data_IF_260902255797
#
_entry.id   IF_260902255797
#
_cell.length_a   1.000
_cell.length_b   1.000
_cell.length_c   1.000
_cell.angle_alpha   90.00
_cell.angle_beta   90.00
_cell.angle_gamma   90.00
#
_symmetry.space_group_name_H-M   'P 1'
#
loop_
_entity.id
_entity.type
_entity.pdbx_description
1 polymer ?
#
# COMPACT_ATOMS: atom_id res chain seq x y z
N UNK A 1 16.25 8.48 18.68
CA UNK A 1 16.62 7.21 17.77
C UNK A 1 15.34 7.09 16.63
N UNK A 2 14.08 7.24 17.08
CA UNK A 2 13.15 6.73 15.96
C UNK A 2 12.46 7.86 14.98
N UNK A 3 13.07 9.22 15.45
CA UNK A 3 12.73 10.15 14.69
C UNK A 3 13.73 10.89 13.32
N UNK A 4 15.10 10.52 13.40
CA UNK A 4 15.78 10.60 12.23
C UNK A 4 15.25 9.17 11.64
N UNK A 5 15.48 8.24 11.73
CA UNK A 5 14.60 6.95 11.29
C UNK A 5 13.39 7.66 10.05
N UNK A 6 12.69 8.42 10.91
CA UNK A 6 11.64 8.49 9.79
C UNK A 6 11.46 9.78 8.97
N UNK A 7 13.13 10.49 9.45
CA UNK A 7 13.35 12.22 8.35
C UNK A 7 13.71 11.25 7.20
N UNK A 8 15.15 10.12 7.47
CA UNK A 8 15.79 9.59 6.45
C UNK A 8 14.92 8.69 5.82
N UNK A 9 13.35 8.35 6.15
CA UNK A 9 13.00 7.50 5.26
C UNK A 9 12.19 8.21 4.69
N UNK A 10 11.74 9.65 5.30
CA UNK A 10 11.07 10.53 4.64
C UNK A 10 11.72 11.19 3.27
N UNK A 11 13.16 11.68 3.72
CA UNK A 11 14.22 11.76 2.65
C UNK A 11 14.36 11.12 1.36
N UNK A 12 13.83 9.59 1.42
CA UNK A 12 14.13 9.41 0.50
C UNK A 12 13.02 8.97 -0.51
N UNK A 13 11.84 8.10 0.46
CA UNK A 13 10.75 7.43 -0.26
C UNK A 13 10.33 8.63 -1.14
N UNK A 14 9.74 9.99 -0.29
CA UNK A 14 8.50 10.65 -0.67
C UNK A 14 9.54 11.16 -2.20
N UNK A 15 10.50 11.40 -2.43
CA UNK A 15 11.05 12.12 -3.97
C UNK A 15 11.11 10.81 -5.03
N UNK A 16 11.18 9.76 -4.75
CA UNK A 16 11.40 8.64 -5.42
C UNK A 16 9.89 7.97 -5.69
N UNK A 17 9.58 7.54 -5.25
CA UNK A 17 7.88 6.77 -5.49
C UNK A 17 6.74 7.80 -5.42
N UNK A 18 6.71 9.39 -4.71
CA UNK A 18 5.48 10.05 -4.08
C UNK A 18 4.67 9.11 -2.76
N UNK A 19 5.50 9.00 -1.82
CA UNK A 19 5.33 7.97 -0.22
C UNK A 19 4.85 8.81 0.54
N UNK A 20 3.62 8.65 0.42
CA UNK A 20 2.51 9.21 1.58
C UNK A 20 2.52 9.29 2.90
N UNK A 21 3.78 8.35 3.49
CA UNK A 21 3.88 8.27 4.75
C UNK A 21 2.70 7.87 5.22
N UNK A 22 2.24 6.51 4.58
CA UNK A 22 0.79 5.69 5.93
C UNK A 22 1.68 4.95 6.96
N UNK A 23 2.99 4.41 7.18
CA UNK A 23 3.63 4.21 8.18
C UNK A 23 3.55 2.33 8.03
N UNK A 24 2.68 2.03 6.57
CA UNK A 24 2.95 0.33 5.87
C UNK A 24 3.32 -0.01 4.97
N UNK A 25 4.15 0.09 4.10
CA UNK A 25 4.74 0.34 3.33
C UNK A 25 4.62 -1.37 2.34
N UNK A 26 3.93 -0.77 1.20
CA UNK A 26 3.84 -2.26 0.24
C UNK A 26 4.53 -2.21 -1.38
N UNK A 27 5.55 -1.03 -1.42
CA UNK A 27 6.06 -0.81 -2.66
C UNK A 27 6.25 -2.01 -3.05
N UNK A 28 7.23 -3.10 -2.53
CA UNK A 28 7.53 -4.43 -3.31
C UNK A 28 6.19 -5.23 -3.74
N UNK A 29 5.41 -5.66 -3.08
CA UNK A 29 4.56 -5.88 -3.86
C UNK A 29 3.49 -5.04 -4.47
N UNK A 30 3.58 -4.10 -5.07
CA UNK A 30 3.13 -3.08 -5.89
C UNK A 30 3.05 -2.36 -7.28
N UNK A 31 4.26 -3.35 -7.20
CA UNK A 31 5.25 -2.91 -8.64
C UNK A 31 5.82 -1.67 -8.35
N UNK A 32 6.83 -1.12 -6.99
CA UNK A 32 7.36 -0.32 -6.85
C UNK A 32 6.56 0.70 -6.86
N UNK A 33 5.44 0.75 -7.22
CA UNK A 33 4.18 1.84 -6.63
C UNK A 33 3.52 2.37 -5.87
N UNK A 34 3.47 3.55 -4.76
CA UNK A 34 2.55 3.83 -3.64
C UNK A 34 1.24 4.12 -3.93
N UNK A 35 0.14 2.69 -3.44
CA UNK A 35 -1.22 2.95 -3.35
C UNK A 35 -2.29 3.83 -3.15
N UNK A 36 -1.13 4.76 -1.92
CA UNK A 36 -1.63 5.88 -0.80
C UNK A 36 -1.68 7.24 -1.89
N UNK A 37 -0.71 7.28 -2.92
CA UNK A 37 -0.67 7.87 -4.06
C UNK A 37 -2.72 7.97 -4.43
N UNK A 38 -2.82 6.98 -5.10
CA UNK A 38 -4.63 7.02 -5.04
C UNK A 38 -5.64 8.25 -4.29
N UNK A 39 -6.33 9.10 -5.36
CA UNK A 39 -7.25 10.06 -4.62
C UNK A 39 -8.16 9.15 -3.63
N UNK A 40 -8.53 8.35 -3.77
CA UNK A 40 -9.37 7.43 -2.66
C UNK A 40 -8.55 6.44 -1.60
N UNK A 41 -7.29 6.87 -1.72
CA UNK A 41 -6.58 5.94 -0.61
C UNK A 41 -6.77 4.48 -0.66
N UNK A 42 -7.00 3.79 -1.80
CA UNK A 42 -6.94 2.42 -1.55
C UNK A 42 -5.81 1.62 -1.86
N UNK A 43 -5.65 0.57 -0.72
CA UNK A 43 -4.34 -0.29 -0.57
C UNK A 43 -5.17 -1.26 -1.07
N UNK A 44 -5.83 -1.94 -1.14
CA UNK A 44 -6.67 -3.12 -1.74
C UNK A 44 -7.65 -3.08 -3.05
N UNK A 45 -6.23 -3.13 -4.29
CA UNK A 45 -7.13 -2.54 -6.00
C UNK A 45 -7.27 -1.88 -6.34
N UNK A 46 -7.91 -1.47 -7.08
CA UNK A 46 -8.86 -0.86 -8.07
C UNK A 46 -10.31 -0.42 -7.30
N UNK A 47 -10.28 0.48 -7.42
CA UNK A 47 -12.27 0.57 -7.10
C UNK A 47 -13.13 0.20 -8.12
N UNK A 48 -12.65 -0.75 -9.44
CA UNK A 48 -13.50 -0.73 -10.41
C UNK A 48 -13.95 0.43 -11.19
N UNK A 49 -13.95 2.08 -11.04
CA UNK A 49 -14.30 2.86 -11.46
C UNK A 49 -12.93 3.28 -12.41
N UNK A 50 -11.92 2.37 -13.54
CA UNK A 50 -10.83 2.41 -14.33
C UNK A 50 -11.72 2.97 -15.26
N UNK A 51 -11.36 3.95 -15.88
CA UNK A 51 -12.05 4.50 -17.16
C UNK A 51 -11.20 3.52 -18.20
N UNK A 52 -11.81 3.50 -19.56
CA UNK A 52 -11.65 2.77 -20.46
C UNK A 52 -10.39 3.13 -21.37
N UNK A 53 -9.72 4.15 -21.01
CA UNK A 53 -8.11 4.67 -21.29
C UNK A 53 -7.19 4.27 -19.96
N UNK A 54 -7.24 3.62 -19.02
CA UNK A 54 -6.80 3.32 -17.77
C UNK A 54 -6.32 4.30 -16.68
N UNK A 55 -7.27 5.34 -17.28
CA UNK A 55 -7.23 6.83 -15.55
C UNK A 55 -7.93 6.64 -14.87
N UNK A 56 -7.50 7.49 -14.05
CA UNK A 56 -8.73 7.30 -12.84
C UNK A 56 -10.02 8.20 -13.19
N UNK A 57 -11.33 7.84 -12.80
CA UNK A 57 -12.47 8.39 -12.32
C UNK A 57 -12.45 9.75 -11.86
N UNK A 58 -11.95 10.33 -10.84
CA UNK A 58 -11.86 10.96 -9.75
C UNK A 58 -11.10 12.30 -10.68
N UNK A 59 -9.61 11.17 -11.15
CA UNK A 59 -8.79 12.52 -11.76
C UNK A 59 -8.21 12.20 -13.26
N UNK A 60 -9.15 12.37 -14.16
CA UNK A 60 -8.72 11.72 -15.39
C UNK A 60 -7.41 11.81 -15.96
N UNK A 61 -6.72 13.31 -15.65
CA UNK A 61 -5.16 13.11 -15.89
C UNK A 61 -4.71 12.60 -15.61
N UNK A 62 -4.63 11.42 -14.53
CA UNK A 62 -3.64 10.83 -13.63
C UNK A 62 -4.02 9.21 -14.04
N UNK A 63 -3.33 8.30 -14.39
CA UNK A 63 -3.12 6.97 -14.85
C UNK A 63 -3.21 6.26 -13.55
N UNK A 64 -4.56 5.46 -13.59
CA UNK A 64 -4.79 5.18 -12.57
C UNK A 64 -3.52 3.77 -11.51
N UNK A 65 -3.38 4.09 -10.50
CA UNK A 65 -2.08 4.01 -9.56
C UNK A 65 -2.37 2.24 -10.01
N UNK A 66 -3.51 1.94 -9.77
CA UNK A 66 -3.20 0.35 -9.90
C UNK A 66 -2.97 -0.18 -11.49
N UNK A 67 -3.27 -0.05 -11.83
CA UNK A 67 -3.09 -0.26 -13.78
C UNK A 67 -1.58 0.22 -13.85
N UNK A 68 -1.08 1.48 -13.64
CA UNK A 68 0.50 1.44 -13.22
C UNK A 68 1.20 0.73 -12.39
N UNK A 69 0.93 -0.27 -11.63
CA UNK A 69 1.24 -0.96 -10.80
C UNK A 69 1.81 -2.05 -11.00
N UNK A 70 -0.27 -2.45 -11.89
CA UNK A 70 0.42 -3.88 -12.43
C UNK A 70 1.27 -3.68 -14.03
N UNK A 71 0.99 -2.97 -14.57
CA UNK A 71 2.14 -2.68 -15.81
C UNK A 71 3.88 -2.78 -15.36
N UNK A 72 3.95 -1.97 -13.84
CA UNK A 72 5.31 -2.35 -13.38
C UNK A 72 5.81 -3.72 -13.27
N UNK A 73 5.00 -4.03 -12.37
CA UNK A 73 4.80 -5.60 -11.71
C UNK A 73 5.32 -6.79 -13.42
N UNK A 74 4.64 -6.42 -14.42
CA UNK A 74 4.86 -6.90 -15.33
C UNK A 74 5.99 -6.87 -16.27
N UNK A 75 6.39 -5.82 -16.07
CA UNK A 75 7.51 -4.95 -17.02
C UNK A 75 8.97 -4.93 -16.25
N UNK A 76 9.06 -4.74 -15.05
CA UNK A 76 10.09 -4.25 -14.03
C UNK A 76 11.14 -5.99 -14.05
N UNK A 77 11.83 -5.94 -14.07
CA UNK A 77 12.75 -7.06 -13.68
C UNK A 77 12.73 -7.52 -11.82
N UNK A 78 11.49 -7.80 -11.64
CA UNK A 78 11.29 -7.73 -10.01
C UNK A 78 11.15 -9.04 -9.34
N UNK A 79 11.89 -9.42 -8.50
CA UNK A 79 11.92 -10.90 -8.25
C UNK A 79 10.45 -11.71 -8.14
N UNK A 80 10.07 -12.83 -8.48
CA UNK A 80 8.98 -13.83 -8.72
C UNK A 80 7.76 -13.70 -7.34
N UNK A 81 8.22 -13.76 -6.08
CA UNK A 81 7.82 -14.19 -5.39
C UNK A 81 7.17 -12.60 -5.22
N UNK A 82 7.57 -11.43 -5.52
CA UNK A 82 7.14 -10.19 -4.99
C UNK A 82 6.00 -9.60 -6.65
N UNK A 83 6.33 -10.27 -7.75
CA UNK A 83 4.95 -9.84 -8.90
C UNK A 83 3.78 -10.94 -8.66
N UNK A 84 3.73 -12.00 -7.47
CA UNK A 84 2.96 -12.81 -6.86
C UNK A 84 2.37 -12.34 -5.86
N UNK A 85 2.89 -11.23 -5.26
CA UNK A 85 2.25 -10.82 -3.55
C UNK A 85 1.64 -9.41 -4.52
N UNK A 86 1.28 -9.16 -6.06
CA UNK A 86 0.20 -7.72 -6.27
C UNK A 86 -0.92 -8.66 -6.17
N UNK A 87 -1.35 -9.62 -6.06
CA UNK A 87 -2.82 -9.95 -5.92
C UNK A 87 -3.10 -10.80 -4.58
N UNK A 88 -2.56 -9.95 -3.41
CA UNK A 88 -2.53 -9.89 -2.24
C UNK A 88 -3.51 -9.37 -1.43
N UNK A 89 -4.25 -9.90 -0.59
CA UNK A 89 -5.27 -9.05 0.32
C UNK A 89 -4.47 -8.94 1.15
N UNK A 90 -4.61 -7.53 1.69
CA UNK A 90 -4.18 -6.77 3.11
C UNK A 90 -4.76 -6.59 4.22
N UNK A 91 -4.53 -6.53 5.37
CA UNK A 91 -5.25 -5.82 6.20
C UNK A 91 -4.80 -4.20 5.95
N UNK A 92 -6.56 -3.18 6.91
CA UNK A 92 -7.01 -2.27 6.45
C UNK A 92 -5.82 -1.28 6.44
N UNK A 93 -5.52 -0.11 6.28
CA UNK A 93 -4.55 0.85 6.65
C UNK A 93 -5.36 1.13 8.29
N UNK A 94 -3.64 1.27 9.49
CA UNK A 94 -4.07 1.86 10.33
C UNK A 94 -3.08 3.31 10.23
N UNK A 95 -4.38 3.91 10.12
CA UNK A 95 -3.89 5.75 10.63
C UNK A 95 -3.53 6.04 11.58
N UNK A 96 -3.27 5.60 12.61
CA UNK A 96 -2.74 5.68 13.43
C UNK A 96 -1.31 5.79 13.43
N UNK A 97 -0.86 4.65 11.94
CA UNK A 97 1.03 4.53 11.97
C UNK A 97 1.29 5.83 11.20
N UNK A 98 0.44 6.46 10.37
CA UNK A 98 0.86 8.09 9.34
C UNK A 98 1.77 8.61 10.52
N UNK A 99 2.67 8.76 9.47
CA UNK A 99 3.85 9.74 9.83
C UNK A 99 5.16 9.00 10.44
N UNK A 100 4.72 7.69 10.69
CA UNK A 100 5.27 6.92 11.21
C UNK A 100 6.85 6.08 10.80
N UNK A 101 8.03 5.29 10.97
CA UNK A 101 8.53 4.79 10.28
C UNK A 101 7.62 3.39 10.02
N UNK A 102 7.86 3.22 8.35
CA UNK A 102 7.31 1.95 7.99
C UNK A 102 8.50 0.55 8.49
N UNK A 103 9.78 1.05 8.24
CA UNK A 103 10.54 0.28 8.83
C UNK A 103 10.30 -0.52 10.01
N UNK A 104 10.15 0.43 11.11
CA UNK A 104 10.14 0.42 13.15
C UNK A 104 8.65 -0.50 12.99
N UNK A 105 7.41 -0.07 11.93
CA UNK A 105 6.30 -0.63 12.33
C UNK A 105 6.40 -2.54 11.39
N UNK A 106 7.07 -2.40 10.23
CA UNK A 106 7.51 -4.22 9.61
C UNK A 106 8.09 -4.85 10.86
N UNK A 107 9.35 -4.41 11.42
CA UNK A 107 9.92 -5.08 12.43
C UNK A 107 9.17 -5.41 13.71
N UNK A 108 8.48 -4.63 13.97
CA UNK A 108 7.68 -4.34 15.26
C UNK A 108 6.28 -5.11 14.78
N UNK A 109 5.70 -5.63 13.79
CA UNK A 109 4.68 -6.47 12.79
C UNK A 109 3.28 -5.60 13.30
N UNK A 110 3.37 -3.71 13.46
CA UNK A 110 2.56 -3.09 13.98
C UNK A 110 1.48 -3.38 12.63
N UNK A 111 2.50 -2.89 11.12
CA UNK A 111 1.90 -2.90 10.34
C UNK A 111 1.14 -4.35 9.45
N UNK A 112 1.01 -5.35 9.98
CA UNK A 112 0.18 -6.15 10.74
C UNK A 112 -0.82 -6.11 11.08
N UNK A 113 -1.15 -5.73 12.28
CA UNK A 113 -2.20 -5.52 13.19
C UNK A 113 -3.59 -4.79 12.45
N UNK A 114 -4.32 -5.90 12.99
CA UNK A 114 -6.11 -5.40 12.58
C UNK A 114 -6.80 -4.30 13.55
N UNK A 115 -7.37 -3.37 13.24
CA UNK A 115 -7.77 -2.80 14.36
C UNK A 115 -8.97 -3.59 14.95
N UNK A 116 -9.51 -3.52 16.41
CA UNK A 116 -10.48 -3.73 17.15
C UNK A 116 -11.74 -4.62 16.39
N UNK A 117 -11.80 -3.54 15.74
CA UNK A 117 -13.54 -4.04 14.88
C UNK A 117 -13.68 -4.73 13.75
N UNK A 118 -12.41 -5.63 13.42
CA UNK A 118 -12.08 -6.68 12.11
C UNK A 118 -11.89 -7.77 13.57
N UNK A 119 -11.58 -7.51 14.79
CA UNK A 119 -10.61 -9.02 15.49
C UNK A 119 -11.90 -9.84 16.06
N UNK A 120 -13.18 -9.14 16.38
CA UNK A 120 -14.48 -9.92 16.60
C UNK A 120 -14.91 -10.74 15.49
N UNK A 121 -15.09 -10.09 14.44
CA UNK A 121 -15.25 -11.33 13.23
C UNK A 121 -14.29 -12.36 12.88
N UNK A 122 -13.05 -12.52 13.34
CA UNK A 122 -12.95 -13.83 13.00
C UNK A 122 -13.13 -14.67 13.68
N UNK A 123 -13.55 -14.77 15.15
CA UNK A 123 -14.29 -15.72 16.00
C UNK A 123 -15.28 -16.50 15.78
N UNK A 124 -16.40 -14.90 14.76
CA UNK A 124 -17.85 -15.92 14.90
C UNK A 124 -17.67 -16.56 13.28
N UNK A 125 -16.50 -16.60 12.65
CA UNK A 125 -16.45 -17.74 11.38
C UNK A 125 -15.67 -18.89 11.66
N UNK A 126 -15.68 -19.21 13.47
CA UNK A 126 -15.11 -20.54 13.60
C UNK A 126 -15.90 -22.08 14.00
N UNK A 127 -17.01 -21.30 13.79
CA UNK A 127 -18.31 -22.18 14.44
C UNK A 127 -19.01 -22.28 13.04
N UNK A 128 -18.87 -23.35 12.28
CA UNK A 128 -19.63 -23.84 11.54
C UNK A 128 -19.38 -25.15 10.80
#
# INVERSE_FOLDING_TARGET
MPKLLNLIEHGIKKPIWDCKMCGQCVLHSTGMTCPMTCPKTLRNGPCGGVREDGHCEVKPEMQCVWVKAYDRTVSLPLPKVWKEHYNDLRPPVDMQLKDTSSWINLITKRDQQTPAGWAKRQEDQSGE
#
